data_IF_362514580408
#
_entry.id   IF_362514580408
#
_cell.length_a   1.000
_cell.length_b   1.000
_cell.length_c   1.000
_cell.angle_alpha   90.00
_cell.angle_beta   90.00
_cell.angle_gamma   90.00
#
_symmetry.space_group_name_H-M   'P 1'
#
loop_
_entity.id
_entity.type
_entity.pdbx_description
1 polymer ?
#
# COMPACT_ATOMS: atom_id res chain seq x y z
N UNK A 1 -12.21 -27.24 44.44
CA UNK A 1 -11.42 -27.36 43.30
C UNK A 1 -10.05 -28.33 43.64
N UNK A 2 -9.88 -29.40 43.48
CA UNK A 2 -8.40 -29.93 43.71
C UNK A 2 -7.00 -28.75 43.01
N UNK A 3 -6.39 -28.88 44.47
CA UNK A 3 -5.41 -27.87 44.00
C UNK A 3 -4.40 -27.90 42.67
N UNK A 4 -4.31 -29.19 42.79
CA UNK A 4 -3.41 -29.82 41.40
C UNK A 4 -3.73 -29.45 39.95
N UNK A 5 -5.33 -28.31 40.08
CA UNK A 5 -4.80 -27.75 38.41
C UNK A 5 -5.20 -26.24 38.79
N UNK A 6 -5.07 -25.97 39.73
CA UNK A 6 -4.99 -24.52 39.79
C UNK A 6 -3.85 -23.85 39.09
N UNK A 7 -4.41 -22.72 38.59
CA UNK A 7 -3.18 -21.71 38.03
C UNK A 7 -1.76 -21.60 38.46
N UNK A 8 -2.02 -21.73 39.56
CA UNK A 8 -0.49 -21.59 40.65
C UNK A 8 0.13 -22.94 40.44
N UNK A 9 -0.41 -24.06 40.67
CA UNK A 9 0.18 -25.13 40.35
C UNK A 9 0.85 -25.76 39.35
N UNK A 10 -0.41 -25.71 38.07
CA UNK A 10 0.22 -25.28 36.81
C UNK A 10 1.50 -24.44 36.00
N UNK A 11 1.78 -23.14 36.67
CA UNK A 11 3.26 -22.22 36.66
C UNK A 11 4.05 -23.09 37.51
N UNK A 12 3.95 -23.49 38.40
CA UNK A 12 4.78 -24.18 39.12
C UNK A 12 5.28 -25.34 38.43
N UNK A 13 4.24 -26.56 38.22
CA UNK A 13 4.72 -27.85 37.23
C UNK A 13 5.29 -27.63 35.78
N UNK A 14 5.28 -26.28 35.12
CA UNK A 14 5.48 -26.31 33.69
C UNK A 14 6.57 -25.22 33.63
N UNK A 15 6.96 -24.61 34.40
CA UNK A 15 8.20 -23.28 35.00
C UNK A 15 7.77 -21.91 34.12
N UNK A 16 6.53 -21.92 34.52
CA UNK A 16 5.65 -20.84 33.88
C UNK A 16 5.44 -19.60 34.69
N UNK A 17 6.37 -19.76 36.09
CA UNK A 17 6.30 -18.61 36.94
C UNK A 17 6.15 -16.86 36.73
N UNK A 18 6.52 -16.93 35.35
CA UNK A 18 6.44 -15.62 34.99
C UNK A 18 4.69 -15.22 35.02
N UNK A 19 3.92 -15.83 34.52
CA UNK A 19 2.31 -15.73 35.14
C UNK A 19 1.86 -15.47 36.27
N UNK A 20 2.28 -15.92 36.99
CA UNK A 20 2.23 -15.66 38.72
C UNK A 20 2.60 -14.28 38.91
N UNK A 21 4.08 -13.91 38.19
CA UNK A 21 4.64 -12.79 38.03
C UNK A 21 3.39 -10.91 37.34
N UNK A 22 3.06 -11.86 36.33
CA UNK A 22 2.02 -10.96 35.93
C UNK A 22 0.77 -10.83 36.37
N UNK A 23 0.17 -11.46 37.39
CA UNK A 23 -0.79 -11.67 37.59
C UNK A 23 -0.61 -10.05 38.88
N UNK A 24 -1.80 -9.53 38.51
CA UNK A 24 -2.39 -8.06 39.39
C UNK A 24 -2.57 -8.16 40.45
N UNK A 25 -2.21 -8.36 41.67
CA UNK A 25 -2.89 -8.62 42.84
C UNK A 25 -3.79 -7.98 43.56
N UNK A 26 -3.18 -6.28 42.92
CA UNK A 26 -4.04 -5.28 43.94
C UNK A 26 -5.81 -5.45 42.99
N UNK A 27 -5.65 -5.31 41.72
CA UNK A 27 -6.86 -5.36 40.88
C UNK A 27 -7.55 -6.77 40.92
N UNK A 28 -6.87 -7.87 40.90
CA UNK A 28 -7.59 -9.23 41.55
C UNK A 28 -8.09 -9.85 42.86
N UNK A 29 -8.11 -8.23 43.55
CA UNK A 29 -8.27 -9.15 44.85
C UNK A 29 -9.37 -8.88 45.04
N UNK A 30 -10.45 -10.08 46.09
CA UNK A 30 -9.95 -11.19 46.83
C UNK A 30 -9.50 -12.32 45.79
N UNK A 31 -9.02 -12.31 44.51
CA UNK A 31 -9.42 -13.41 43.72
C UNK A 31 -7.30 -13.90 44.51
N UNK A 32 -6.94 -15.15 44.73
CA UNK A 32 -5.52 -15.81 44.61
C UNK A 32 -5.43 -16.68 43.41
N UNK A 33 -4.04 -16.79 42.48
CA UNK A 33 -4.16 -17.52 41.69
C UNK A 33 -4.41 -18.90 42.02
N UNK A 34 -4.57 -19.42 43.22
CA UNK A 34 -4.49 -20.45 43.64
C UNK A 34 -5.49 -21.10 43.64
N UNK A 35 -6.52 -19.95 43.83
CA UNK A 35 -8.15 -20.22 43.84
C UNK A 35 -9.05 -20.41 42.56
N UNK A 36 -8.16 -20.42 40.99
CA UNK A 36 -8.61 -20.02 39.71
C UNK A 36 -7.92 -21.57 38.86
N UNK A 37 -9.27 -21.90 37.92
CA UNK A 37 -8.42 -23.15 37.36
C UNK A 37 -7.55 -22.62 35.54
N UNK A 38 -6.36 -22.89 35.59
CA UNK A 38 -6.03 -22.40 34.53
C UNK A 38 -6.18 -22.31 33.05
N UNK A 39 -7.35 -23.46 32.87
CA UNK A 39 -8.62 -23.32 31.71
C UNK A 39 -10.31 -22.73 32.11
N UNK A 40 -9.79 -21.78 32.94
CA UNK A 40 -11.10 -20.82 33.26
C UNK A 40 -10.97 -20.04 32.15
N UNK A 41 -12.80 -19.14 31.73
CA UNK A 41 -12.94 -18.50 30.96
C UNK A 41 -12.92 -17.10 31.68
N UNK A 42 -12.76 -17.02 33.06
CA UNK A 42 -12.64 -16.10 33.87
C UNK A 42 -11.80 -14.85 33.67
N UNK A 43 -12.12 -13.40 33.48
CA UNK A 43 -11.04 -12.64 33.03
C UNK A 43 -10.66 -12.27 34.25
N UNK A 44 -9.21 -11.66 34.09
CA UNK A 44 -8.78 -11.13 35.30
C UNK A 44 -7.08 -10.10 34.83
N UNK A 45 -7.28 -9.54 35.46
CA UNK A 45 -5.92 -8.21 35.25
C UNK A 45 -4.53 -8.71 35.16
N UNK A 46 -4.08 -7.83 34.11
CA UNK A 46 -2.67 -9.16 33.95
C UNK A 46 -1.94 -7.23 33.88
N UNK A 47 -0.35 -7.85 34.18
CA UNK A 47 0.70 -6.68 34.10
C UNK A 47 1.70 -7.67 33.55
N UNK A 48 3.21 -6.67 33.07
CA UNK A 48 3.82 -6.80 32.38
C UNK A 48 5.10 -5.75 32.79
N UNK A 49 6.31 -6.81 32.39
CA UNK A 49 7.50 -5.79 33.11
C UNK A 49 7.40 -4.25 32.39
N UNK A 50 6.72 -4.20 31.44
CA UNK A 50 6.79 -2.50 30.98
C UNK A 50 6.03 -2.17 31.12
N UNK A 51 5.40 -2.15 32.34
CA UNK A 51 4.39 -1.26 33.49
C UNK A 51 2.86 -1.14 32.29
N UNK A 52 2.83 -2.51 31.44
CA UNK A 52 1.39 -2.56 30.29
C UNK A 52 0.40 -3.17 31.16
N UNK A 53 -0.45 -3.58 31.54
CA UNK A 53 -1.96 -3.71 32.11
C UNK A 53 -3.14 -3.89 31.11
N UNK A 54 -4.01 -5.09 31.60
CA UNK A 54 -4.61 -5.47 30.71
C UNK A 54 -5.56 -6.74 31.27
N UNK A 55 -6.62 -7.25 30.89
CA UNK A 55 -7.95 -7.72 30.95
C UNK A 55 -7.86 -8.71 30.14
N UNK A 56 -7.66 -9.90 30.74
CA UNK A 56 -7.54 -10.98 29.72
C UNK A 56 -8.04 -12.22 30.62
N UNK A 57 -8.90 -13.33 29.43
CA UNK A 57 -9.01 -14.75 30.60
C UNK A 57 -7.69 -15.61 30.78
N UNK A 58 -7.52 -16.42 32.21
CA UNK A 58 -6.86 -16.79 32.43
C UNK A 58 -6.50 -18.42 31.42
N UNK A 59 -7.31 -19.02 31.05
CA UNK A 59 -6.53 -19.91 29.84
C UNK A 59 -5.80 -19.09 28.61
N UNK A 60 -6.34 -18.41 28.06
CA UNK A 60 -5.46 -17.52 27.27
C UNK A 60 -4.19 -17.20 27.24
N UNK A 61 -3.85 -16.44 28.68
CA UNK A 61 -2.64 -16.40 29.19
C UNK A 61 -1.99 -18.08 29.35
N UNK A 62 -2.65 -18.87 29.85
CA UNK A 62 -2.12 -20.24 30.65
C UNK A 62 -1.41 -20.83 29.61
N UNK A 63 -2.12 -20.82 27.60
CA UNK A 63 -2.05 -21.15 26.76
C UNK A 63 -1.05 -20.25 25.72
N UNK A 64 0.01 -19.59 26.34
CA UNK A 64 0.86 -18.64 26.09
C UNK A 64 0.58 -17.30 25.37
N UNK A 65 -0.25 -16.82 25.20
CA UNK A 65 -0.57 -15.38 24.86
C UNK A 65 0.19 -14.60 26.23
N UNK A 66 0.75 -13.63 24.75
CA UNK A 66 1.48 -12.45 26.21
C UNK A 66 0.89 -11.16 25.93
N UNK A 67 1.61 -10.14 26.51
CA UNK A 67 1.04 -9.00 26.71
C UNK A 67 0.32 -8.48 25.10
N UNK A 68 -0.40 -7.92 25.10
CA UNK A 68 -1.60 -7.52 23.63
C UNK A 68 -0.40 -6.08 23.41
N UNK A 69 0.13 -5.48 24.00
CA UNK A 69 0.80 -4.12 23.94
C UNK A 69 1.70 -4.21 23.21
N UNK A 70 3.17 -5.40 24.28
CA UNK A 70 3.92 -5.78 23.74
C UNK A 70 4.21 -6.43 22.55
N UNK A 71 3.14 -6.98 21.96
CA UNK A 71 2.93 -7.63 20.87
C UNK A 71 2.48 -7.24 19.68
N UNK A 72 1.93 -5.78 19.96
CA UNK A 72 1.50 -4.93 19.30
C UNK A 72 -0.05 -5.32 18.63
N UNK A 73 -0.63 -6.26 19.52
CA UNK A 73 -1.96 -6.19 18.83
C UNK A 73 -3.14 -5.01 19.53
N UNK A 74 -2.72 -4.59 20.77
CA UNK A 74 -3.39 -3.13 21.33
C UNK A 74 -2.65 -1.90 21.03
N UNK A 75 -3.53 -1.21 20.59
CA UNK A 75 -2.84 0.60 20.45
C UNK A 75 -2.45 0.82 22.33
N UNK A 76 -1.56 1.14 22.28
CA UNK A 76 -0.79 1.99 23.20
C UNK A 76 -0.55 3.35 23.21
N UNK A 77 -1.03 4.51 22.85
CA UNK A 77 -0.44 5.77 22.50
C UNK A 77 0.68 6.17 23.30
N UNK A 78 1.42 6.85 22.52
CA UNK A 78 2.84 7.99 23.03
C UNK A 78 3.67 6.14 23.01
N UNK A 79 3.43 5.04 22.20
CA UNK A 79 4.09 3.66 23.06
C UNK A 79 4.13 2.64 21.32
N UNK A 80 3.28 2.30 20.85
CA UNK A 80 3.17 1.74 19.53
C UNK A 80 2.59 2.20 18.38
N UNK A 81 1.84 3.28 18.47
CA UNK A 81 1.30 4.21 17.51
C UNK A 81 2.20 4.45 16.30
N UNK A 82 1.29 4.85 15.45
CA UNK A 82 2.83 5.45 14.24
C UNK A 82 3.18 6.90 14.31
N UNK A 83 2.83 7.20 15.35
CA UNK A 83 2.85 8.99 15.61
C UNK A 83 4.56 8.79 15.86
N UNK A 84 4.34 7.63 17.27
CA UNK A 84 5.78 7.49 17.92
C UNK A 84 6.89 7.19 17.42
N UNK A 85 5.99 5.59 16.62
CA UNK A 85 7.20 5.01 15.83
C UNK A 85 7.40 5.16 14.92
N UNK A 86 7.20 5.66 13.79
CA UNK A 86 7.00 6.52 12.10
C UNK A 86 6.26 7.42 12.03
N UNK A 87 7.42 8.73 13.19
CA UNK A 87 7.46 9.88 12.44
C UNK A 87 7.54 10.75 11.14
N UNK A 88 8.20 10.07 10.43
CA UNK A 88 8.37 10.47 9.11
C UNK A 88 7.43 10.12 8.53
N UNK A 89 6.48 8.94 8.85
CA UNK A 89 5.63 8.34 7.39
C UNK A 89 4.13 8.45 8.29
N UNK A 90 4.17 9.42 9.56
CA UNK A 90 2.75 10.32 9.93
C UNK A 90 2.93 11.51 9.53
N UNK A 91 3.81 12.18 8.97
CA UNK A 91 4.63 13.46 8.24
C UNK A 91 3.44 13.42 6.89
N UNK A 92 3.28 12.62 6.20
CA UNK A 92 2.48 12.17 5.08
C UNK A 92 1.10 12.13 5.40
N UNK A 93 0.80 12.02 6.51
CA UNK A 93 -0.56 11.67 7.00
C UNK A 93 -1.78 13.13 6.39
N UNK A 94 -2.76 12.62 5.98
CA UNK A 94 -3.73 13.69 5.00
C UNK A 94 -4.62 13.28 5.97
N UNK A 95 -4.06 14.29 6.99
CA UNK A 95 -5.47 15.16 7.86
C UNK A 95 -6.70 15.32 7.15
N UNK A 96 -6.72 16.33 6.10
CA UNK A 96 -8.15 16.70 5.76
C UNK A 96 -9.32 15.23 5.34
N UNK A 97 -8.58 14.32 4.41
CA UNK A 97 -9.23 13.06 4.53
C UNK A 97 -9.51 12.18 5.25
N UNK A 98 -8.88 12.32 6.45
CA UNK A 98 -8.84 11.54 7.72
C UNK A 98 -9.84 11.57 8.74
N UNK A 99 -10.41 13.22 8.74
CA UNK A 99 -11.12 13.75 9.27
C UNK A 99 -10.29 13.44 10.92
N UNK A 100 -11.31 13.23 11.66
CA UNK A 100 -10.53 12.98 13.30
C UNK A 100 -9.75 11.83 13.90
N UNK A 101 -9.62 10.85 12.55
CA UNK A 101 -8.59 10.06 12.85
C UNK A 101 -6.94 10.71 12.42
N UNK A 102 -5.92 9.84 13.84
CA UNK A 102 -4.78 10.47 13.40
C UNK A 102 -3.98 9.37 13.89
N UNK A 103 -2.48 9.79 13.31
CA UNK A 103 -1.47 8.93 13.59
C UNK A 103 -1.19 8.13 14.58
N UNK A 104 -1.68 8.74 15.91
CA UNK A 104 -1.55 8.25 17.15
C UNK A 104 -2.94 7.09 17.62
N UNK A 105 -3.91 7.29 16.54
CA UNK A 105 -4.46 6.34 17.05
C UNK A 105 -4.45 4.97 15.63
N UNK A 106 -3.82 5.04 15.40
CA UNK A 106 -3.10 3.96 14.61
C UNK A 106 -1.93 2.92 14.87
N UNK A 107 -1.95 1.70 15.43
CA UNK A 107 -0.66 0.54 15.29
C UNK A 107 0.13 0.76 14.06
N UNK A 108 1.43 0.37 14.13
CA UNK A 108 2.10 0.82 13.24
C UNK A 108 2.38 -0.19 12.66
N UNK A 109 1.16 -1.27 13.18
CA UNK A 109 1.57 -2.47 12.14
C UNK A 109 -0.16 -2.69 11.53
N UNK A 110 -0.69 -1.84 11.63
CA UNK A 110 -2.01 -1.39 11.01
C UNK A 110 -2.58 -2.08 9.44
N UNK A 111 -3.37 -2.76 9.46
CA UNK A 111 -3.57 -2.92 7.97
C UNK A 111 -4.77 -2.19 7.88
N UNK A 112 -5.44 -1.04 8.44
CA UNK A 112 -6.47 -0.22 7.99
C UNK A 112 -5.91 0.63 6.66
N UNK A 113 -6.66 0.81 5.93
CA UNK A 113 -6.74 2.02 4.45
C UNK A 113 -6.74 3.33 5.23
N UNK A 114 -5.93 4.16 5.17
CA UNK A 114 -6.09 5.78 5.31
C UNK A 114 -5.49 6.71 4.13
N UNK A 115 -5.87 7.60 3.91
CA UNK A 115 -5.35 9.07 3.39
C UNK A 115 -3.94 9.15 3.61
N UNK A 116 -2.64 9.47 2.73
CA UNK A 116 -1.68 10.15 2.54
C UNK A 116 -1.51 11.11 1.91
N UNK A 117 -0.67 12.05 2.07
CA UNK A 117 -0.81 13.14 1.02
C UNK A 117 1.00 13.47 1.15
N UNK A 118 1.44 13.17 0.24
CA UNK A 118 3.20 13.56 -0.39
C UNK A 118 3.23 14.95 -0.04
N UNK A 119 4.58 15.27 -0.25
CA UNK A 119 4.78 16.74 -0.16
C UNK A 119 4.93 17.14 -1.32
N UNK A 120 4.60 16.63 -2.72
CA UNK A 120 4.01 17.33 -4.10
C UNK A 120 2.64 17.52 -3.44
N UNK A 121 2.03 17.24 -2.64
CA UNK A 121 0.15 17.21 -2.38
C UNK A 121 -0.40 16.61 -3.19
N UNK A 122 0.36 15.43 -3.51
CA UNK A 122 -0.90 13.89 -3.92
C UNK A 122 -1.58 13.49 -3.02
N UNK A 123 -2.88 13.05 -2.87
CA UNK A 123 -3.41 12.45 -2.16
C UNK A 123 -4.28 11.14 -1.96
N UNK A 124 -3.61 10.40 -1.59
CA UNK A 124 -3.73 8.56 -2.13
C UNK A 124 -4.38 8.17 -1.02
N UNK A 125 -5.48 6.66 -0.97
CA UNK A 125 -5.53 5.91 -0.03
C UNK A 125 -4.73 4.60 -0.25
N UNK A 126 -4.48 3.84 1.03
CA UNK A 126 -3.10 3.19 0.55
C UNK A 126 -3.28 2.64 2.26
N UNK A 127 -2.95 1.22 2.34
CA UNK A 127 -2.85 0.47 3.53
C UNK A 127 -1.36 0.73 4.77
N UNK A 128 -1.47 1.31 5.51
CA UNK A 128 -0.88 1.68 6.06
C UNK A 128 0.77 0.66 6.26
N UNK A 129 0.19 -0.49 6.48
CA UNK A 129 1.55 -1.67 6.26
C UNK A 129 2.26 -1.59 4.94
N UNK A 130 1.47 -1.12 4.10
CA UNK A 130 2.28 -0.90 2.57
C UNK A 130 3.11 -0.01 2.66
N UNK A 131 2.68 0.97 3.05
CA UNK A 131 3.57 2.53 3.47
C UNK A 131 5.39 2.15 4.40
N UNK A 132 4.38 1.66 5.31
CA UNK A 132 5.72 1.32 6.43
C UNK A 132 6.77 0.41 5.66
N UNK A 133 6.50 -0.88 4.76
CA UNK A 133 7.35 -1.11 3.77
C UNK A 133 7.91 -0.80 2.28
N UNK A 134 7.88 0.90 2.20
CA UNK A 134 8.37 1.91 1.26
C UNK A 134 7.29 2.15 -0.10
N UNK A 135 6.28 1.49 0.38
CA UNK A 135 5.50 1.87 -1.01
C UNK A 135 5.18 3.50 -0.85
N UNK A 136 5.76 4.22 -1.99
CA UNK A 136 5.21 5.58 -1.75
C UNK A 136 4.07 6.07 -2.71
N UNK A 137 4.11 7.28 -3.08
CA UNK A 137 3.05 8.07 -3.56
C UNK A 137 2.77 7.31 -5.15
N UNK A 138 1.84 6.50 -5.68
CA UNK A 138 1.69 5.96 -6.80
C UNK A 138 1.68 7.14 -7.89
N UNK A 139 1.26 8.44 -7.78
CA UNK A 139 1.44 9.74 -8.81
C UNK A 139 2.86 9.68 -9.01
N UNK A 140 3.77 9.93 -7.74
CA UNK A 140 5.12 10.46 -8.21
C UNK A 140 5.88 9.38 -8.35
N UNK A 141 5.44 7.78 -8.29
CA UNK A 141 6.31 6.45 -8.68
C UNK A 141 5.62 6.02 -10.41
N UNK A 142 4.68 7.21 -10.87
CA UNK A 142 4.18 6.67 -12.24
C UNK A 142 3.31 5.30 -12.01
N UNK A 143 2.70 5.05 -11.05
CA UNK A 143 2.07 3.85 -11.06
C UNK A 143 0.36 4.29 -11.19
N UNK A 144 0.18 5.95 -10.80
CA UNK A 144 -1.46 6.03 -11.06
C UNK A 144 -0.80 6.83 -12.13
N UNK A 145 -1.63 7.61 -13.33
CA UNK A 145 -2.21 8.59 -13.50
C UNK A 145 -3.28 9.72 -12.51
N UNK A 146 -2.40 10.30 -13.22
CA UNK A 146 -3.32 12.32 -12.60
C UNK A 146 -3.19 12.99 -13.75
N UNK A 147 -4.43 13.59 -14.25
CA UNK A 147 -4.21 14.30 -15.49
C UNK A 147 -3.99 15.65 -14.93
N UNK A 148 -3.03 16.15 -16.19
CA UNK A 148 -2.06 17.79 -15.84
C UNK A 148 -1.31 17.54 -14.62
N UNK A 149 -0.53 16.04 -14.51
CA UNK A 149 0.80 16.02 -13.47
C UNK A 149 1.75 15.01 -14.00
N UNK A 150 1.05 13.67 -14.47
CA UNK A 150 2.00 12.61 -15.13
C UNK A 150 1.52 11.88 -16.04
N UNK A 151 0.66 12.18 -17.09
CA UNK A 151 0.03 11.99 -17.65
C UNK A 151 1.01 12.28 -19.22
N UNK A 152 0.65 11.26 -20.06
CA UNK A 152 1.67 11.29 -21.79
C UNK A 152 1.34 12.83 -22.32
N UNK A 153 -0.19 13.34 -21.94
CA UNK A 153 -0.41 14.77 -23.06
C UNK A 153 0.15 15.88 -22.02
N UNK A 154 0.26 15.87 -20.94
CA UNK A 154 0.92 16.86 -20.37
C UNK A 154 2.34 17.01 -20.28
N UNK A 155 2.90 15.78 -19.86
CA UNK A 155 4.71 15.28 -19.60
C UNK A 155 5.35 15.24 -21.69
N UNK A 156 4.57 14.16 -22.88
CA UNK A 156 5.04 14.45 -23.83
C UNK A 156 4.06 15.14 -24.88
N UNK A 157 3.41 16.22 -24.89
CA UNK A 157 2.87 16.94 -25.68
C UNK A 157 2.83 16.46 -27.59
N UNK A 158 4.13 16.48 -27.89
CA UNK A 158 4.18 16.66 -29.41
C UNK A 158 4.06 14.80 -29.01
N UNK A 159 4.40 14.22 -28.62
CA UNK A 159 4.15 12.30 -28.85
C UNK A 159 2.56 12.49 -28.49
N UNK A 160 1.94 12.93 -27.36
CA UNK A 160 0.07 12.80 -27.74
C UNK A 160 -0.29 13.14 -28.98
N UNK A 161 0.12 14.46 -29.52
CA UNK A 161 -0.10 14.61 -30.69
C UNK A 161 -0.31 13.46 -32.20
N UNK A 162 0.44 12.45 -31.35
CA UNK A 162 0.76 11.13 -32.44
C UNK A 162 0.05 10.06 -31.89
N UNK A 163 -0.80 10.38 -31.43
CA UNK A 163 -2.24 9.45 -30.98
C UNK A 163 -3.18 8.78 -31.71
N UNK A 164 -3.44 8.06 -32.34
CA UNK A 164 -4.39 7.25 -33.07
C UNK A 164 -5.50 7.37 -32.58
N UNK A 165 -6.77 8.57 -32.34
CA UNK A 165 -7.76 8.54 -31.81
C UNK A 165 -8.87 7.26 -31.75
N UNK A 166 -8.80 6.98 -33.34
CA UNK A 166 -10.01 5.72 -33.89
C UNK A 166 -9.25 4.63 -33.57
N UNK A 167 -7.86 4.53 -33.35
CA UNK A 167 -7.98 2.81 -33.23
C UNK A 167 -7.50 2.89 -31.52
N UNK A 168 -7.13 3.88 -31.05
CA UNK A 168 -7.38 3.64 -29.55
C UNK A 168 -8.83 3.72 -28.76
N UNK A 169 -9.71 4.19 -29.49
CA UNK A 169 -10.87 4.27 -29.26
C UNK A 169 -11.14 5.03 -28.28
N UNK A 170 -11.90 5.19 -26.85
CA UNK A 170 -11.88 5.74 -25.47
C UNK A 170 -10.65 6.48 -24.82
N UNK A 171 -9.47 5.54 -24.91
CA UNK A 171 -8.44 5.68 -24.54
C UNK A 171 -7.98 7.12 -24.89
N UNK A 172 -7.35 7.53 -24.03
CA UNK A 172 -6.57 9.34 -24.28
C UNK A 172 -5.54 9.51 -23.47
N UNK A 173 -4.70 10.31 -23.93
CA UNK A 173 -3.29 10.85 -24.02
C UNK A 173 -3.48 10.90 -22.42
N UNK A 174 -4.36 11.41 -22.19
CA UNK A 174 -4.52 12.23 -20.63
C UNK A 174 -5.08 11.17 -19.50
N UNK A 175 -4.95 10.14 -20.23
CA UNK A 175 -5.67 8.44 -19.10
C UNK A 175 -4.60 7.94 -19.06
N UNK A 176 -2.90 8.05 -19.34
CA UNK A 176 -2.24 6.87 -19.15
C UNK A 176 -0.78 7.65 -18.25
N UNK A 177 0.02 7.20 -18.49
CA UNK A 177 1.70 7.65 -17.88
C UNK A 177 2.16 7.57 -18.72
N UNK A 178 3.52 8.49 -18.85
CA UNK A 178 4.01 8.62 -19.90
C UNK A 178 5.06 7.77 -20.05
N UNK A 179 5.50 7.01 -19.20
CA UNK A 179 6.18 5.58 -18.95
C UNK A 179 5.30 4.25 -18.91
N UNK A 180 3.99 4.03 -19.38
CA UNK A 180 3.63 3.73 -19.18
C UNK A 180 4.16 2.11 -20.11
N UNK A 181 3.77 0.61 -19.73
CA UNK A 181 3.91 -0.28 -20.73
C UNK A 181 3.17 -0.81 -21.79
N UNK A 182 1.92 0.04 -21.30
CA UNK A 182 0.50 -0.18 -22.17
C UNK A 182 1.15 0.21 -23.74
N UNK A 183 0.42 -0.67 -24.86
CA UNK A 183 0.73 -0.43 -26.18
C UNK A 183 -0.49 0.40 -26.60
N UNK A 184 -0.36 0.99 -27.57
CA UNK A 184 -1.09 1.88 -28.38
C UNK A 184 -0.91 2.18 -29.70
N UNK A 185 -1.81 2.66 -30.26
CA UNK A 185 -1.78 2.80 -31.69
C UNK A 185 -1.38 4.44 -31.96
N UNK A 186 -0.35 4.63 -32.66
CA UNK A 186 0.25 5.85 -33.01
C UNK A 186 0.02 6.20 -34.64
N UNK A 187 -0.25 7.54 -34.82
CA UNK A 187 -0.32 8.25 -36.39
C UNK A 187 0.67 8.96 -36.48
N UNK A 188 1.97 9.24 -37.63
CA UNK A 188 2.55 9.81 -37.83
C UNK A 188 1.76 10.81 -38.91
N UNK A 189 2.32 12.54 -38.64
CA UNK A 189 2.48 13.38 -39.72
C UNK A 189 1.75 12.71 -41.36
N UNK A 190 2.70 11.81 -41.70
CA UNK A 190 2.77 11.30 -43.46
C UNK A 190 1.89 10.38 -43.09
N UNK A 191 0.90 10.39 -41.80
CA UNK A 191 0.02 8.66 -42.23
C UNK A 191 -0.01 7.67 -42.08
N UNK A 192 1.69 6.84 -41.41
CA UNK A 192 1.40 5.42 -41.24
C UNK A 192 1.16 5.34 -39.50
N UNK A 193 0.92 4.24 -39.65
CA UNK A 193 -0.09 3.87 -38.38
C UNK A 193 0.83 2.52 -37.76
N UNK A 194 1.70 2.62 -36.16
CA UNK A 194 2.56 1.62 -35.78
C UNK A 194 1.39 1.20 -34.29
N UNK A 195 1.85 0.01 -33.38
CA UNK A 195 1.23 -0.51 -32.54
C UNK A 195 2.79 -0.60 -31.79
N UNK A 196 2.95 0.44 -29.99
CA UNK A 196 3.86 0.27 -29.66
C UNK A 196 3.81 0.54 -28.45
N UNK A 197 4.18 0.07 -27.21
CA UNK A 197 4.90 0.85 -25.91
C UNK A 197 4.51 2.46 -25.65
N UNK A 198 4.10 3.02 -24.82
CA UNK A 198 4.03 4.54 -24.74
C UNK A 198 5.70 4.46 -24.04
N UNK A 199 5.70 3.97 -23.10
CA UNK A 199 7.84 3.92 -22.65
C UNK A 199 8.44 3.58 -23.73
N UNK A 200 8.82 3.14 -24.88
CA UNK A 200 8.88 3.31 -25.91
C UNK A 200 9.69 4.67 -26.85
N UNK A 201 8.29 5.18 -26.61
CA UNK A 201 8.28 6.58 -27.24
C UNK A 201 8.63 7.76 -26.47
N UNK A 202 8.74 7.42 -24.76
CA UNK A 202 8.93 8.37 -24.34
C UNK A 202 10.18 8.25 -23.47
N UNK A 203 11.25 7.01 -23.73
CA UNK A 203 12.51 6.77 -23.14
C UNK A 203 13.47 7.13 -23.61
N UNK A 204 14.16 8.23 -22.88
CA UNK A 204 14.64 9.46 -23.85
C UNK A 204 16.42 8.94 -24.06
N UNK A 205 16.85 7.47 -23.76
CA UNK A 205 17.82 6.81 -23.55
C UNK A 205 17.69 6.45 -25.45
N UNK A 206 16.29 5.79 -25.66
CA UNK A 206 15.90 4.83 -26.75
C UNK A 206 14.72 4.84 -27.23
N UNK A 207 14.52 6.72 -27.40
CA UNK A 207 13.34 6.66 -27.74
C UNK A 207 13.17 6.32 -29.43
N UNK A 208 12.12 5.54 -29.76
CA UNK A 208 11.64 4.86 -31.41
C UNK A 208 10.92 5.70 -31.93
N UNK A 209 11.32 6.14 -32.93
CA UNK A 209 10.39 7.27 -33.76
C UNK A 209 9.38 5.71 -34.62
N UNK A 210 8.94 6.65 -35.85
CA UNK A 210 8.43 5.51 -37.01
C UNK A 210 9.01 4.39 -37.31
N UNK A 211 8.97 3.40 -37.38
CA UNK A 211 9.82 2.19 -38.36
C UNK A 211 9.84 2.71 -39.94
N UNK A 212 8.69 2.95 -40.49
CA UNK A 212 8.80 3.41 -42.00
C UNK A 212 9.79 4.73 -41.91
N UNK A 213 9.27 5.57 -41.29
CA UNK A 213 10.23 6.55 -41.56
C UNK A 213 11.39 6.88 -41.15
N UNK A 214 12.08 5.78 -40.20
CA UNK A 214 13.13 5.64 -39.53
C UNK A 214 13.73 4.85 -40.82
N UNK A 215 13.26 4.06 -41.45
CA UNK A 215 13.94 3.36 -43.03
C UNK A 215 13.69 1.98 -42.16
N UNK A 216 13.24 1.49 -41.10
CA UNK A 216 13.32 0.38 -41.00
C UNK A 216 12.27 -1.02 -41.04
N UNK A 217 11.38 -0.29 -42.48
CA UNK A 217 10.50 -0.79 -42.95
C UNK A 217 11.09 -1.04 -44.80
N UNK A 218 11.38 -1.85 -45.37
CA UNK A 218 11.43 -2.08 -46.59
C UNK A 218 10.84 -1.27 -47.28
N UNK A 219 10.42 -0.45 -48.30
CA UNK A 219 9.79 0.67 -49.31
C UNK A 219 8.83 -0.66 -50.01
N UNK A 220 8.76 -2.12 -49.71
CA UNK A 220 7.97 -2.86 -50.59
C UNK A 220 6.38 -3.14 -49.36
N UNK A 221 6.80 -2.69 -48.56
CA UNK A 221 6.20 -3.27 -46.74
C UNK A 221 5.37 -2.05 -46.52
N UNK A 222 6.16 -0.58 -46.96
CA UNK A 222 5.37 0.67 -46.21
C UNK A 222 4.05 0.65 -46.31
N UNK A 223 3.58 0.35 -47.24
CA UNK A 223 1.76 0.73 -47.44
C UNK A 223 1.07 -0.30 -46.73
N UNK A 224 1.52 -1.54 -45.96
CA UNK A 224 1.07 -1.65 -44.88
C UNK A 224 1.10 -1.27 -43.61
N UNK A 225 1.88 0.06 -43.58
CA UNK A 225 1.56 0.80 -42.34
C UNK A 225 0.94 1.96 -42.62
N UNK A 226 0.24 2.41 -43.92
CA UNK A 226 -0.56 3.66 -43.74
C UNK A 226 -2.31 3.39 -43.09
N UNK A 227 -2.67 4.87 -42.75
CA UNK A 227 -3.66 4.62 -42.13
C UNK A 227 -4.65 4.56 -43.57
N UNK A 228 -5.85 4.13 -43.34
CA UNK A 228 -7.09 4.18 -44.09
C UNK A 228 -6.93 5.51 -45.33
N UNK A 229 -7.42 6.90 -44.45
CA UNK A 229 -7.09 7.90 -45.11
C UNK A 229 -6.22 8.28 -45.96
N UNK A 230 -4.85 8.15 -45.60
CA UNK A 230 -3.45 8.07 -46.38
C UNK A 230 -3.60 7.40 -48.03
N UNK A 231 -3.97 5.99 -47.27
CA UNK A 231 -3.89 5.00 -48.41
C UNK A 231 -4.87 5.04 -49.81
N UNK A 232 -6.12 5.74 -49.05
CA UNK A 232 -7.04 6.34 -50.01
C UNK A 232 -6.80 7.78 -50.58
N UNK A 233 -5.81 8.60 -50.43
CA UNK A 233 -5.23 9.42 -51.51
C UNK A 233 -4.12 8.78 -52.17
N UNK A 234 -3.46 8.43 -51.78
CA UNK A 234 -2.35 7.73 -52.62
C UNK A 234 -3.01 6.82 -53.54
N UNK A 235 -3.75 6.05 -53.20
CA UNK A 235 -4.45 5.67 -54.95
C UNK A 235 -4.94 6.37 -55.73
N UNK A 236 -5.20 7.95 -55.36
CA UNK A 236 -6.17 8.81 -56.22
C UNK A 236 -4.61 9.59 -57.20
N UNK A 237 -3.68 9.34 -56.70
CA UNK A 237 -2.50 10.26 -57.04
C UNK A 237 -1.85 8.82 -58.39
#
# INVERSE_FOLDING_TARGET
MKKENSLQSFCECQDRMYLLQEWDQEKNAPLPPDSVHKGSHQKVWWHCENGHTWYSEIRVRANGSMCPYCTRRMLWVESNDLLTLNPALASEWDNEKNGELKPSDVLEGSHKYVWWKCQNGHSWRARRLSRSRGAGCPVCTGKAVMSGVNDLATLFPDIAAQWDAERNGSLRPDQVTSFSNRKVWWLCPEGHVWHTAISNRTNAKKRTGYPVCAGNVSQKHRHLHLSPQADAERRRT
#
